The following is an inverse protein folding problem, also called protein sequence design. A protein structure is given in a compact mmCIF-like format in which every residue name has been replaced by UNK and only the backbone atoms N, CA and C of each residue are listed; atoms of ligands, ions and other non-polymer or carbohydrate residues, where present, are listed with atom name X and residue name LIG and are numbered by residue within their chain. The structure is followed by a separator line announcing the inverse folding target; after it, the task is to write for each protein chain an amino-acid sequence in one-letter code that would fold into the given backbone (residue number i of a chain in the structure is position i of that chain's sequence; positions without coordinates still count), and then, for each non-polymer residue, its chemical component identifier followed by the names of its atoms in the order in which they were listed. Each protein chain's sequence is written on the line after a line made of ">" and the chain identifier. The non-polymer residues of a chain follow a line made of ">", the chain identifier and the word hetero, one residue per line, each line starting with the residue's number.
data_IF_573231995336
#
_entry.id   IF_573231995336
#
_cell.length_a   1.000
_cell.length_b   1.000
_cell.length_c   1.000
_cell.angle_alpha   90.00
_cell.angle_beta   90.00
_cell.angle_gamma   90.00
#
_symmetry.space_group_name_H-M   'P 1'
#
loop_
_entity.id
_entity.type
_entity.pdbx_description
1 polymer ?
#
# COMPACT_ATOMS: atom_id res chain seq x y z
N UNK A 1 81.63 -13.28 -29.66
CA UNK A 1 79.67 -13.35 -29.96
C UNK A 1 79.07 -13.92 -29.17
N UNK A 2 78.19 -13.02 -27.95
CA UNK A 2 77.40 -13.80 -27.11
C UNK A 2 76.46 -12.16 -26.50
N UNK A 3 76.79 -11.13 -27.00
CA UNK A 3 75.99 -9.62 -26.35
C UNK A 3 74.49 -9.14 -26.75
N UNK A 4 74.50 -9.69 -28.13
CA UNK A 4 73.34 -9.44 -29.22
C UNK A 4 72.13 -10.40 -28.76
N UNK A 5 72.49 -11.37 -27.96
CA UNK A 5 71.24 -12.36 -27.83
C UNK A 5 70.36 -12.04 -26.39
N UNK A 6 71.35 -11.08 -25.41
CA UNK A 6 70.68 -11.33 -24.45
C UNK A 6 69.30 -9.60 -24.56
N UNK A 7 69.99 -8.99 -24.82
CA UNK A 7 68.92 -7.47 -25.73
C UNK A 7 67.99 -7.75 -26.22
N UNK A 8 68.03 -9.11 -27.25
CA UNK A 8 66.23 -9.58 -27.73
C UNK A 8 65.32 -10.24 -26.96
N UNK A 9 66.05 -10.83 -25.86
CA UNK A 9 65.14 -11.07 -25.43
C UNK A 9 64.28 -10.58 -24.08
N UNK A 10 65.26 -9.50 -23.40
CA UNK A 10 64.60 -8.30 -22.93
C UNK A 10 63.43 -7.45 -23.74
N UNK A 11 64.17 -7.47 -24.67
CA UNK A 11 63.01 -6.74 -25.88
C UNK A 11 61.45 -7.20 -25.95
N UNK A 12 61.70 -8.76 -26.16
CA UNK A 12 60.48 -9.05 -26.55
C UNK A 12 59.61 -9.24 -24.65
N UNK A 13 59.96 -9.63 -23.74
CA UNK A 13 59.70 -9.64 -22.64
C UNK A 13 59.24 -8.32 -22.28
N UNK A 14 59.89 -7.14 -22.65
CA UNK A 14 59.37 -6.13 -22.65
C UNK A 14 58.22 -5.50 -23.14
N UNK A 15 57.91 -5.93 -24.56
CA UNK A 15 56.81 -6.16 -25.39
C UNK A 15 55.56 -7.08 -24.80
N UNK A 16 56.21 -8.06 -24.61
CA UNK A 16 54.90 -8.91 -24.05
C UNK A 16 54.08 -8.56 -22.36
N UNK A 17 54.86 -7.89 -22.01
CA UNK A 17 54.19 -7.60 -20.41
C UNK A 17 53.46 -5.98 -21.01
N UNK A 18 53.97 -4.95 -22.27
CA UNK A 18 53.20 -4.26 -22.35
C UNK A 18 51.97 -4.43 -22.90
N UNK A 19 52.04 -5.38 -24.27
CA UNK A 19 50.74 -6.23 -24.77
C UNK A 19 49.85 -7.08 -23.62
N UNK A 20 50.45 -7.78 -22.81
CA UNK A 20 49.91 -8.23 -21.23
C UNK A 20 48.74 -6.96 -20.60
N UNK A 21 49.67 -5.68 -20.21
CA UNK A 21 48.70 -5.01 -19.74
C UNK A 21 48.08 -4.23 -20.47
N UNK A 22 48.31 -3.98 -22.00
CA UNK A 22 47.20 -3.55 -22.92
C UNK A 22 45.49 -4.60 -22.98
N UNK A 23 46.35 -5.68 -23.13
CA UNK A 23 45.17 -7.03 -23.40
C UNK A 23 44.10 -6.95 -21.90
N UNK A 24 44.76 -7.03 -20.63
CA UNK A 24 44.31 -6.47 -19.67
C UNK A 24 43.66 -5.50 -19.46
N UNK A 25 44.02 -4.29 -19.99
CA UNK A 25 43.20 -2.69 -20.08
C UNK A 25 41.96 -2.80 -20.51
N UNK A 26 42.00 -3.49 -21.74
CA UNK A 26 41.04 -3.88 -22.91
C UNK A 26 39.92 -4.69 -22.21
N UNK A 27 40.03 -5.35 -21.45
CA UNK A 27 39.31 -6.78 -20.87
C UNK A 27 38.52 -5.94 -19.97
N UNK A 28 39.11 -5.24 -19.14
CA UNK A 28 38.54 -4.64 -18.19
C UNK A 28 37.32 -3.68 -18.46
N UNK A 29 38.03 -2.92 -19.32
CA UNK A 29 36.97 -1.41 -20.29
C UNK A 29 35.85 -2.37 -20.44
N UNK A 30 35.65 -3.38 -21.51
CA UNK A 30 34.84 -4.61 -22.29
C UNK A 30 33.77 -4.85 -21.13
N UNK A 31 35.04 -5.88 -20.22
CA UNK A 31 33.71 -5.90 -18.54
C UNK A 31 33.07 -4.75 -18.29
N UNK A 32 33.43 -3.90 -18.09
CA UNK A 32 32.85 -2.55 -17.00
C UNK A 32 31.94 -2.12 -18.08
N UNK A 33 32.14 -1.85 -19.66
CA UNK A 33 31.16 -1.39 -20.51
C UNK A 33 29.75 -2.61 -20.37
N UNK A 34 30.26 -3.45 -20.52
CA UNK A 34 29.08 -4.50 -20.74
C UNK A 34 28.03 -4.45 -19.29
N UNK A 35 29.06 -4.78 -18.27
CA UNK A 35 27.92 -4.59 -17.00
C UNK A 35 27.46 -3.39 -16.93
N UNK A 36 27.87 -2.64 -17.57
CA UNK A 36 26.88 -1.15 -17.41
C UNK A 36 25.66 -0.85 -18.36
N UNK A 37 26.22 -1.52 -19.95
CA UNK A 37 24.61 -1.38 -20.53
C UNK A 37 24.05 -2.71 -20.00
N UNK A 38 24.15 -3.40 -19.35
CA UNK A 38 23.17 -4.45 -19.37
C UNK A 38 22.51 -3.81 -17.96
N UNK A 39 23.25 -3.19 -17.04
CA UNK A 39 22.49 -2.85 -15.84
C UNK A 39 21.24 -1.58 -16.44
N UNK A 40 21.81 -1.08 -17.24
CA UNK A 40 21.01 0.07 -17.56
C UNK A 40 19.89 -0.30 -19.19
N UNK A 41 20.26 -1.38 -19.74
CA UNK A 41 18.88 -2.49 -20.39
C UNK A 41 18.03 -3.46 -19.15
N UNK A 42 18.74 -3.41 -18.00
CA UNK A 42 17.73 -3.97 -17.25
C UNK A 42 16.65 -3.28 -16.29
N UNK A 43 17.27 -2.09 -16.10
CA UNK A 43 16.31 -1.34 -15.79
C UNK A 43 15.20 -0.49 -16.56
N UNK A 44 15.56 -0.48 -17.64
CA UNK A 44 14.56 0.32 -18.90
C UNK A 44 13.51 -1.16 -18.78
N UNK A 45 13.93 -2.10 -19.18
CA UNK A 45 12.86 -3.29 -18.88
C UNK A 45 12.12 -3.37 -17.33
N UNK A 46 12.71 -3.27 -16.52
CA UNK A 46 12.01 -3.26 -15.58
C UNK A 46 11.28 -1.36 -15.26
N UNK A 47 11.62 -0.84 -15.37
CA UNK A 47 10.22 0.44 -16.23
C UNK A 47 9.10 -0.08 -16.81
N UNK A 48 9.43 -0.68 -18.01
CA UNK A 48 8.27 -1.05 -18.99
C UNK A 48 7.55 -2.19 -18.42
N UNK A 49 8.40 -2.95 -17.02
CA UNK A 49 7.43 -4.04 -16.58
C UNK A 49 6.54 -3.84 -15.66
N UNK A 50 7.46 -2.35 -14.71
CA UNK A 50 5.56 -2.00 -14.09
C UNK A 50 5.08 -1.43 -14.29
N UNK A 51 5.01 -1.09 -15.47
CA UNK A 51 3.80 -0.23 -16.23
C UNK A 51 2.84 -0.91 -16.78
N UNK A 52 3.33 -1.82 -17.45
CA UNK A 52 2.64 -2.61 -17.67
C UNK A 52 2.03 -3.21 -16.69
N UNK A 53 2.16 -4.14 -15.49
CA UNK A 53 1.59 -4.62 -14.68
C UNK A 53 0.61 -3.48 -14.26
N UNK A 54 0.89 -2.27 -13.87
CA UNK A 54 0.35 -1.35 -13.45
C UNK A 54 -1.27 -1.37 -14.62
N UNK A 55 -0.93 -1.20 -15.55
CA UNK A 55 -2.24 -1.14 -16.83
C UNK A 55 -2.95 -3.00 -16.89
N UNK A 56 -2.21 -3.55 -16.48
CA UNK A 56 -2.98 -4.72 -16.29
C UNK A 56 -4.06 -4.87 -15.09
N UNK A 57 -3.37 -4.30 -13.94
CA UNK A 57 -4.08 -4.45 -12.90
C UNK A 57 -5.70 -3.26 -12.89
N UNK A 58 -5.30 -2.23 -13.88
CA UNK A 58 -5.98 -1.85 -14.24
C UNK A 58 -7.20 -2.20 -15.32
N UNK A 59 -7.03 -3.03 -16.29
CA UNK A 59 -7.67 -3.55 -17.42
C UNK A 59 -8.31 -4.44 -16.27
N UNK A 60 -8.02 -5.50 -15.01
CA UNK A 60 -8.56 -6.50 -14.44
C UNK A 60 -9.79 -5.73 -13.74
N UNK A 61 -9.48 -4.76 -12.73
CA UNK A 61 -10.28 -3.66 -12.80
C UNK A 61 -11.36 -3.28 -13.34
N UNK A 62 -11.28 -2.74 -14.42
CA UNK A 62 -12.16 -2.24 -15.58
C UNK A 62 -13.24 -3.49 -15.84
N UNK A 63 -12.41 -4.95 -15.98
CA UNK A 63 -12.88 -6.02 -16.72
C UNK A 63 -14.35 -6.53 -15.40
N UNK A 64 -14.30 -6.23 -14.15
CA UNK A 64 -14.77 -6.18 -12.77
C UNK A 64 -16.67 -6.05 -13.30
N UNK A 65 -17.34 -7.21 -13.55
CA UNK A 65 -18.57 -7.38 -14.07
C UNK A 65 -19.68 -6.80 -12.73
N UNK A 66 -19.55 -6.98 -11.92
CA UNK A 66 -20.26 -6.55 -10.70
C UNK A 66 -19.85 -5.91 -9.83
N UNK A 67 -19.87 -4.13 -10.06
CA UNK A 67 -19.92 -3.36 -9.78
C UNK A 67 -20.37 -2.84 -8.70
N UNK A 68 -21.07 -3.73 -7.96
CA UNK A 68 -21.90 -3.30 -6.59
C UNK A 68 -21.47 -3.61 -5.19
N UNK A 69 -20.61 -4.37 -5.33
CA UNK A 69 -19.38 -4.90 -4.19
C UNK A 69 -18.44 -5.29 -5.06
N UNK A 70 -17.29 -5.49 -3.84
CA UNK A 70 -16.00 -5.64 -3.50
C UNK A 70 -15.83 -6.98 -2.46
N UNK A 71 -14.61 -8.11 -2.84
CA UNK A 71 -14.70 -8.89 -1.68
C UNK A 71 -13.20 -9.92 -1.85
N UNK A 72 -13.27 -10.58 -0.80
CA UNK A 72 -12.28 -11.51 -1.15
C UNK A 72 -12.05 -12.80 -2.46
N UNK A 73 -12.96 -13.12 -2.81
CA UNK A 73 -12.53 -13.69 -3.96
C UNK A 73 -12.71 -13.13 -5.63
N UNK A 74 -12.78 -11.58 -5.59
CA UNK A 74 -12.35 -10.81 -7.18
C UNK A 74 -11.30 -11.36 -7.54
N UNK A 75 -10.78 -11.09 -9.00
CA UNK A 75 -9.95 -11.42 -9.72
C UNK A 75 -8.81 -10.61 -9.35
N UNK A 76 -9.17 -9.06 -8.63
CA UNK A 76 -7.95 -8.01 -8.38
C UNK A 76 -7.48 -8.42 -7.20
N UNK A 77 -8.19 -9.08 -6.03
CA UNK A 77 -7.59 -9.33 -4.80
C UNK A 77 -6.67 -10.08 -4.36
N UNK A 78 -6.62 -11.38 -4.66
CA UNK A 78 -5.76 -12.42 -4.06
C UNK A 78 -5.86 -13.56 -5.35
N UNK A 79 -5.14 -13.11 -6.55
CA UNK A 79 -5.32 -13.91 -7.91
C UNK A 79 -3.82 -14.45 -7.88
N UNK A 80 -3.46 -15.84 -7.91
CA UNK A 80 -2.33 -16.67 -8.56
C UNK A 80 -2.25 -16.24 -10.42
N UNK A 81 -1.35 -16.76 -11.07
CA UNK A 81 -1.09 -16.32 -12.13
C UNK A 81 -0.54 -15.13 -12.53
N UNK A 82 -1.33 -14.36 -13.77
CA UNK A 82 -0.56 -13.57 -14.03
C UNK A 82 -0.56 -11.86 -12.83
N UNK A 83 -0.76 -12.42 -11.93
CA UNK A 83 -0.29 -11.10 -10.68
C UNK A 83 0.89 -11.72 -9.91
N UNK A 84 0.73 -12.86 -10.09
CA UNK A 84 2.09 -13.37 -9.33
C UNK A 84 3.43 -13.30 -10.15
N UNK A 85 3.35 -13.81 -11.60
CA UNK A 85 4.03 -13.89 -12.86
C UNK A 85 3.23 -13.67 -13.76
N UNK A 86 3.37 -12.35 -14.18
CA UNK A 86 2.44 -11.50 -15.70
C UNK A 86 4.04 -11.80 -16.61
N UNK A 87 3.68 -12.13 -17.91
CA UNK A 87 4.97 -12.16 -18.55
C UNK A 87 4.50 -11.42 -19.18
N UNK A 88 5.58 -10.54 -20.16
CA UNK A 88 5.43 -9.58 -21.43
C UNK A 88 6.16 -10.18 -22.26
N UNK A 89 7.17 -10.40 -22.17
CA UNK A 89 8.44 -11.16 -23.43
C UNK A 89 9.54 -11.98 -22.83
N UNK A 90 10.37 -12.64 -23.44
CA UNK A 90 11.34 -13.62 -23.35
C UNK A 90 12.08 -13.01 -21.58
N UNK A 91 11.98 -13.28 -20.54
CA UNK A 91 12.36 -13.20 -19.26
C UNK A 91 12.33 -11.98 -18.66
N UNK A 92 11.42 -10.78 -19.31
CA UNK A 92 10.51 -10.00 -19.24
C UNK A 92 9.72 -9.92 -18.13
N UNK A 93 8.71 -9.79 -17.01
CA UNK A 93 7.49 -10.32 -16.90
C UNK A 93 7.22 -8.90 -15.17
N UNK A 94 6.15 -8.89 -14.64
CA UNK A 94 5.90 -8.37 -13.51
C UNK A 94 5.29 -9.46 -12.39
N UNK A 95 5.04 -8.64 -11.20
CA UNK A 95 4.04 -9.24 -10.27
C UNK A 95 3.47 -7.96 -9.74
N UNK A 96 2.37 -8.37 -8.90
CA UNK A 96 1.55 -7.59 -8.12
C UNK A 96 1.22 -8.00 -6.82
N UNK A 97 2.36 -7.30 -5.90
CA UNK A 97 2.44 -7.82 -4.34
C UNK A 97 1.48 -7.08 -3.30
N UNK A 98 0.79 -7.56 -2.39
CA UNK A 98 0.58 -7.05 -1.04
C UNK A 98 0.84 -8.16 -0.07
N UNK A 99 0.63 -7.41 1.26
CA UNK A 99 0.39 -7.71 2.07
C UNK A 99 -0.77 -8.41 2.85
N UNK A 100 -0.75 -9.56 3.15
CA UNK A 100 -1.33 -10.97 3.58
C UNK A 100 -2.36 -9.78 5.36
N UNK A 101 -3.40 -9.66 5.71
CA UNK A 101 -4.14 -9.00 6.78
C UNK A 101 -3.42 -10.19 7.55
N UNK A 102 -3.03 -9.99 9.23
CA UNK A 102 -2.80 -10.41 10.02
C UNK A 102 -3.80 -10.73 10.95
N UNK A 103 -4.15 -11.99 11.65
CA UNK A 103 -5.41 -12.31 12.19
C UNK A 103 -5.03 -12.31 13.29
N UNK A 104 -3.93 -12.96 13.92
CA UNK A 104 -3.94 -12.23 15.17
C UNK A 104 -1.72 -11.68 15.30
N UNK A 105 -1.55 -11.02 16.45
CA UNK A 105 -0.71 -10.36 16.74
C UNK A 105 0.53 -11.69 16.65
N UNK A 106 0.63 -12.67 16.49
CA UNK A 106 1.40 -13.49 16.19
C UNK A 106 1.39 -14.38 14.57
N UNK A 107 0.97 -14.09 14.18
CA UNK A 107 1.31 -13.94 12.62
C UNK A 107 1.98 -13.41 12.02
N UNK A 108 2.69 -14.11 11.00
CA UNK A 108 3.86 -13.68 10.34
C UNK A 108 3.28 -12.77 9.30
N UNK A 109 3.89 -12.04 8.33
CA UNK A 109 3.23 -11.33 7.26
C UNK A 109 4.02 -12.01 6.41
N UNK A 110 2.85 -12.34 5.26
CA UNK A 110 2.51 -13.03 4.18
C UNK A 110 2.31 -12.39 3.27
N UNK A 111 2.63 -12.57 2.13
CA UNK A 111 2.77 -12.47 0.69
C UNK A 111 1.18 -12.74 0.49
N UNK A 112 0.32 -11.99 -0.65
CA UNK A 112 -0.93 -12.10 -1.62
C UNK A 112 -0.31 -11.15 -3.38
N UNK A 113 -0.81 -11.89 -3.99
CA UNK A 113 -0.37 -11.10 -5.39
C UNK A 113 -1.60 -10.82 -5.13
N UNK A 114 -2.02 -9.35 -5.51
CA UNK A 114 -3.34 -8.01 -5.68
C UNK A 114 -2.92 -6.92 -5.44
N UNK A 115 -4.31 -6.59 -4.92
CA UNK A 115 -4.44 -4.74 -4.86
C UNK A 115 -4.76 -4.38 -3.12
N UNK A 116 -4.29 -3.72 -2.59
CA UNK A 116 -4.66 -2.98 -1.57
C UNK A 116 -6.10 -2.62 -2.30
N UNK A 117 -7.36 -2.56 -0.91
CA UNK A 117 -8.62 -1.84 -1.05
C UNK A 117 -8.29 -1.12 -0.01
N UNK A 118 -7.65 0.36 -0.26
CA UNK A 118 -7.33 1.56 0.44
C UNK A 118 -8.78 2.11 1.67
N UNK A 119 -9.86 1.71 1.13
CA UNK A 119 -11.16 1.97 1.97
C UNK A 119 -11.76 0.97 2.74
N UNK A 120 -10.73 0.13 2.97
CA UNK A 120 -10.61 -0.66 4.05
C UNK A 120 -10.24 -0.04 5.33
N UNK A 121 -9.57 1.08 5.45
CA UNK A 121 -9.24 1.64 6.66
C UNK A 121 -10.16 2.89 6.75
N UNK A 122 -10.19 3.23 7.91
CA UNK A 122 -11.01 4.17 8.01
C UNK A 122 -10.43 5.77 7.75
N UNK A 123 -11.06 6.81 7.06
CA UNK A 123 -10.29 7.65 6.47
C UNK A 123 -10.46 9.07 7.14
N UNK A 124 -8.97 9.13 7.38
CA UNK A 124 -8.86 10.47 8.53
C UNK A 124 -9.31 11.37 8.58
N UNK A 125 -9.49 12.20 7.07
CA UNK A 125 -10.14 13.12 6.70
C UNK A 125 -11.37 12.84 6.94
N UNK A 126 -12.51 12.33 7.61
CA UNK A 126 -14.02 11.56 8.12
C UNK A 126 -13.97 11.72 9.25
N UNK A 127 -13.14 11.57 10.01
CA UNK A 127 -13.17 10.79 11.44
C UNK A 127 -13.95 12.09 12.47
N UNK A 128 -15.32 11.59 12.98
CA UNK A 128 -16.21 12.17 13.99
C UNK A 128 -15.50 11.80 15.18
N UNK A 129 -15.54 12.74 16.05
CA UNK A 129 -15.90 13.43 17.31
C UNK A 129 -15.70 11.96 18.50
N UNK A 130 -17.34 11.08 17.87
CA UNK A 130 -17.14 9.72 18.49
C UNK A 130 -16.01 8.90 18.41
N UNK A 131 -15.77 8.84 16.85
CA UNK A 131 -14.28 8.11 16.38
C UNK A 131 -13.32 8.03 17.19
N UNK A 132 -13.00 9.80 17.06
CA UNK A 132 -12.03 10.42 18.07
C UNK A 132 -11.64 9.91 19.33
N UNK A 133 -12.90 9.97 20.17
CA UNK A 133 -12.88 9.40 21.31
C UNK A 133 -12.38 8.28 21.40
N UNK A 134 -12.91 7.11 20.44
CA UNK A 134 -12.75 5.57 20.76
C UNK A 134 -11.26 5.21 19.93
N UNK A 135 -10.61 6.06 19.36
CA UNK A 135 -9.51 5.98 18.39
C UNK A 135 -8.45 6.25 19.77
N UNK A 136 -8.82 7.39 20.46
CA UNK A 136 -7.69 7.66 21.75
C UNK A 136 -7.95 7.16 23.18
N UNK A 137 -8.72 5.85 23.19
CA UNK A 137 -9.74 5.34 24.05
C UNK A 137 -8.73 3.67 23.49
N UNK A 138 -8.85 3.08 22.42
CA UNK A 138 -8.10 1.68 22.05
C UNK A 138 -6.63 1.82 22.08
N UNK A 139 -6.51 2.61 21.52
CA UNK A 139 -4.60 2.99 21.01
C UNK A 139 -4.24 3.68 21.96
N UNK A 140 -4.61 4.36 23.02
CA UNK A 140 -3.75 4.95 23.75
C UNK A 140 -2.66 6.30 23.17
N UNK A 141 -3.28 6.56 22.26
CA UNK A 141 -2.72 7.92 21.37
C UNK A 141 -2.53 9.06 21.72
N UNK A 142 -0.99 10.00 21.86
CA UNK A 142 -1.26 11.12 22.11
C UNK A 142 -2.20 12.09 21.48
N UNK A 143 -3.54 12.38 22.86
CA UNK A 143 -4.17 13.68 22.33
C UNK A 143 -3.58 14.85 21.68
N UNK A 144 -2.91 15.46 22.59
CA UNK A 144 -2.12 16.53 21.77
C UNK A 144 -2.01 16.50 20.29
N UNK A 145 -1.32 15.58 19.93
CA UNK A 145 -0.95 15.39 18.59
C UNK A 145 -1.91 14.99 18.05
N UNK A 146 -2.68 14.32 18.33
CA UNK A 146 -3.90 13.53 17.24
C UNK A 146 -4.81 14.69 17.22
N UNK A 147 -4.94 16.05 18.25
CA UNK A 147 -5.66 17.39 17.99
C UNK A 147 -5.19 17.82 16.98
N UNK A 148 -4.02 18.19 16.73
CA UNK A 148 -3.58 19.14 15.65
C UNK A 148 -3.53 18.49 14.60
N UNK A 149 -3.47 16.84 14.19
CA UNK A 149 -4.06 16.42 12.99
C UNK A 149 -5.53 16.71 13.06
N UNK A 150 -6.77 17.03 13.58
CA UNK A 150 -7.38 17.45 13.46
C UNK A 150 -8.07 18.68 12.84
N UNK A 151 -6.79 19.84 13.72
CA UNK A 151 -7.06 21.19 13.13
C UNK A 151 -6.69 21.31 12.20
N UNK A 152 -5.88 20.74 11.90
CA UNK A 152 -4.97 20.46 10.11
C UNK A 152 -6.01 20.08 9.06
N UNK A 153 -7.08 19.37 9.15
CA UNK A 153 -7.61 18.76 8.69
C UNK A 153 -9.30 19.26 8.38
N UNK A 154 -9.68 20.10 9.07
CA UNK A 154 -10.86 20.33 9.82
C UNK A 154 -11.31 21.91 9.06
N UNK A 155 -12.08 22.79 8.94
CA UNK A 155 -12.44 23.43 7.82
C UNK A 155 -12.13 25.23 9.22
N UNK A 156 -12.13 24.89 10.25
CA UNK A 156 -12.52 25.94 11.05
C UNK A 156 -11.42 26.36 11.58
N UNK A 157 -11.20 27.71 12.58
CA UNK A 157 -9.65 27.51 13.12
C UNK A 157 -9.80 27.88 14.57
N UNK A 158 -10.71 27.06 15.36
CA UNK A 158 -10.61 26.57 16.72
C UNK A 158 -9.88 25.39 16.91
N UNK A 159 -8.86 25.78 18.08
CA UNK A 159 -8.42 24.56 18.40
C UNK A 159 -8.95 23.71 18.94
N UNK A 160 -8.79 22.25 18.32
CA UNK A 160 -9.25 21.34 19.25
C UNK A 160 -8.74 20.97 20.37
N UNK A 161 -9.00 19.95 21.16
CA UNK A 161 -8.65 19.55 22.53
C UNK A 161 -8.50 20.57 23.41
N UNK A 162 -9.56 21.14 23.63
CA UNK A 162 -9.57 22.90 24.80
C UNK A 162 -7.93 23.61 24.23
N UNK A 163 -7.66 23.67 22.95
CA UNK A 163 -6.59 24.70 22.69
C UNK A 163 -5.12 23.97 22.56
N UNK A 164 -5.12 23.05 22.67
CA UNK A 164 -3.97 21.35 22.74
C UNK A 164 -3.26 21.55 20.98
N UNK A 165 -4.67 21.85 20.54
CA UNK A 165 -4.17 21.35 19.01
C UNK A 165 -3.13 22.64 18.32
N UNK A 166 -3.43 22.69 17.30
CA UNK A 166 -2.46 23.53 15.86
C UNK A 166 -2.91 24.23 15.32
N UNK A 167 -4.25 25.41 15.09
CA UNK A 167 -3.81 26.37 13.97
C UNK A 167 -3.41 27.12 13.62
N UNK A 168 -3.98 28.42 12.48
CA UNK A 168 -2.52 29.03 11.88
C UNK A 168 -1.68 29.65 12.90
N UNK A 169 -2.58 30.74 13.68
CA UNK A 169 -2.22 31.57 14.46
C UNK A 169 -0.83 30.61 15.45
N UNK A 170 -1.14 29.28 15.73
CA UNK A 170 0.17 28.57 15.97
C UNK A 170 1.30 28.43 15.17
N UNK A 171 1.45 28.24 13.93
CA UNK A 171 2.39 28.53 13.08
C UNK A 171 2.75 30.31 12.92
N UNK A 172 2.03 30.58 13.39
CA UNK A 172 2.49 32.10 13.01
C UNK A 172 3.63 32.45 14.13
N UNK A 173 2.89 32.22 14.91
CA UNK A 173 3.49 32.34 16.34
C UNK A 173 4.71 31.96 16.62
N UNK A 174 5.21 30.69 15.70
CA UNK A 174 6.32 30.11 16.28
C UNK A 174 7.55 30.41 14.54
N UNK A 175 6.94 31.78 13.98
CA UNK A 175 8.03 32.33 12.48
C UNK A 175 7.75 31.03 11.42
N UNK A 176 6.63 30.02 11.46
CA UNK A 176 6.99 29.30 10.37
C UNK A 176 5.91 29.71 9.49
N UNK A 177 6.64 29.75 8.05
CA UNK A 177 5.95 29.99 6.97
C UNK A 177 5.05 28.83 6.45
N UNK A 178 4.16 28.37 7.24
CA UNK A 178 2.77 27.43 7.23
C UNK A 178 1.61 27.62 7.16
N UNK A 179 0.83 27.30 6.71
CA UNK A 179 -0.41 27.29 7.28
C UNK A 179 -1.20 25.74 7.18
N UNK A 180 -1.96 25.35 8.30
CA UNK A 180 -2.51 24.79 7.92
C UNK A 180 -3.08 24.61 6.67
N UNK A 181 -3.83 23.12 6.87
CA UNK A 181 -4.79 23.01 5.20
C UNK A 181 -6.44 23.12 5.55
N UNK A 182 -6.91 23.52 6.32
CA UNK A 182 -8.25 23.71 6.63
C UNK A 182 -8.99 22.66 5.59
N UNK A 183 -8.25 21.26 5.40
CA UNK A 183 -8.88 20.37 4.57
C UNK A 183 -8.45 19.12 4.56
N UNK A 184 -8.86 18.48 3.63
CA UNK A 184 -8.43 16.80 3.25
C UNK A 184 -6.78 16.77 3.17
N UNK A 185 -6.64 16.09 4.17
CA UNK A 185 -5.13 15.80 3.49
C UNK A 185 -5.01 14.75 2.80
N UNK A 186 -3.97 16.08 1.33
CA UNK A 186 -3.59 15.10 0.10
C UNK A 186 -2.88 14.24 0.01
N UNK A 187 -1.61 14.34 0.96
CA UNK A 187 -0.43 13.66 1.26
C UNK A 187 -0.15 13.24 2.28
N UNK A 188 0.15 11.69 2.99
CA UNK A 188 1.06 11.27 4.09
C UNK A 188 2.17 11.98 4.51
N UNK A 189 2.97 13.04 3.34
CA UNK A 189 4.14 13.62 4.09
C UNK A 189 3.32 15.21 4.54
N UNK A 190 2.46 15.25 4.27
CA UNK A 190 1.73 16.64 5.29
C UNK A 190 1.75 16.44 6.55
N UNK A 191 1.84 14.81 7.03
CA UNK A 191 1.90 14.55 8.85
C UNK A 191 3.01 15.62 9.30
N UNK A 192 4.35 15.69 8.52
CA UNK A 192 5.47 16.20 9.03
C UNK A 192 5.45 17.28 9.48
N UNK A 193 4.40 18.39 8.80
CA UNK A 193 4.08 19.94 8.95
C UNK A 193 3.17 20.22 10.20
N UNK A 194 2.79 19.09 10.62
CA UNK A 194 1.95 18.80 11.64
C UNK A 194 2.33 18.90 13.34
N UNK A 195 2.24 19.65 14.18
CA UNK A 195 2.87 20.13 15.49
C UNK A 195 3.13 18.83 16.52
N UNK A 196 3.87 18.62 16.50
CA UNK A 196 4.24 17.24 17.79
C UNK A 196 4.63 15.97 16.79
N UNK A 197 4.29 15.79 15.25
CA UNK A 197 4.38 14.92 14.63
C UNK A 197 5.62 13.75 14.95
N UNK A 198 5.41 12.80 15.52
CA UNK A 198 6.71 11.80 15.19
C UNK A 198 7.07 10.53 14.37
N UNK A 199 7.98 10.10 14.04
CA UNK A 199 7.84 8.94 12.75
C UNK A 199 7.08 8.12 13.68
N UNK A 200 7.06 7.57 14.40
CA UNK A 200 6.28 6.43 15.12
C UNK A 200 4.43 6.62 14.86
N UNK A 201 4.21 7.55 15.18
CA UNK A 201 2.58 8.34 15.42
C UNK A 201 2.37 8.19 13.48
N UNK A 202 3.20 9.04 13.31
CA UNK A 202 2.93 8.85 11.47
C UNK A 202 3.00 7.80 10.95
N UNK A 203 3.82 6.81 11.12
CA UNK A 203 3.61 4.85 10.93
C UNK A 203 2.38 5.09 11.50
N UNK A 204 2.31 5.06 12.52
CA UNK A 204 0.97 4.48 13.34
C UNK A 204 -0.50 5.28 12.06
N UNK A 205 -0.42 6.34 12.30
CA UNK A 205 -1.26 6.74 11.37
C UNK A 205 -1.68 6.18 9.43
N UNK A 206 -0.49 5.93 9.16
CA UNK A 206 -0.30 5.50 7.73
C UNK A 206 -0.95 4.20 7.77
N UNK A 207 -0.36 2.90 8.77
CA UNK A 207 -0.80 1.84 8.69
C UNK A 207 -2.34 1.39 9.37
N UNK A 208 -2.74 2.58 10.28
CA UNK A 208 -4.35 2.35 10.30
C UNK A 208 -5.00 2.92 9.66
N UNK A 209 -4.84 4.11 9.12
CA UNK A 209 -5.56 4.99 8.08
C UNK A 209 -5.56 4.95 6.52
N UNK A 210 -6.85 5.24 6.17
CA UNK A 210 -6.74 6.07 5.11
C UNK A 210 -7.18 7.60 4.51
N UNK A 211 -6.22 8.20 3.51
CA UNK A 211 -6.71 9.21 3.22
C UNK A 211 -7.83 9.62 2.27
N UNK A 212 -8.12 8.28 1.47
CA UNK A 212 -8.60 8.11 -0.05
C UNK A 212 -9.84 7.11 0.29
N UNK A 213 -10.89 7.76 -1.05
CA UNK A 213 -12.17 7.63 -0.66
C UNK A 213 -13.59 8.80 -0.25
N UNK A 214 -14.32 8.26 -0.09
CA UNK A 214 -15.62 9.23 0.29
C UNK A 214 -15.57 9.07 1.98
N UNK A 215 -15.02 8.11 2.60
CA UNK A 215 -15.24 8.22 4.13
C UNK A 215 -15.96 6.86 4.77
N UNK A 216 -16.40 6.13 3.75
CA UNK A 216 -17.08 5.19 4.21
C UNK A 216 -15.95 3.82 4.33
N UNK A 217 -16.10 2.94 4.73
CA UNK A 217 -14.86 1.62 5.24
C UNK A 217 -15.55 0.18 4.08
N UNK A 218 -15.20 -0.52 3.47
CA UNK A 218 -15.64 -1.68 2.99
C UNK A 218 -15.05 -2.56 3.53
N UNK A 219 -16.58 -2.65 3.80
CA UNK A 219 -16.56 -3.95 5.30
C UNK A 219 -16.30 -5.44 4.70
N UNK A 220 -15.86 -6.00 3.44
CA UNK A 220 -15.33 -7.03 3.24
C UNK A 220 -14.25 -6.97 3.04
N UNK A 221 -13.36 -6.21 3.66
CA UNK A 221 -11.53 -5.78 3.96
C UNK A 221 -11.29 -5.60 4.97
N UNK A 222 -12.62 -4.95 6.26
CA UNK A 222 -11.93 -3.72 6.91
C UNK A 222 -11.62 -5.06 7.97
N UNK A 223 -10.30 -4.18 8.57
CA UNK A 223 -8.68 -5.14 9.56
C UNK A 223 -9.95 -4.82 11.20
N UNK A 224 -9.52 -5.77 11.90
CA UNK A 224 -9.89 -5.74 13.39
C UNK A 224 -9.77 -4.26 14.22
N UNK A 225 -8.77 -3.49 13.78
CA UNK A 225 -8.60 -2.19 14.31
C UNK A 225 -9.43 -1.22 13.75
N UNK A 226 -9.99 -1.56 12.24
CA UNK A 226 -10.77 -0.33 11.73
C UNK A 226 -11.99 -0.55 12.41
N UNK A 227 -12.46 -1.98 12.53
CA UNK A 227 -13.90 -2.42 12.63
C UNK A 227 -14.00 -1.52 14.12
N UNK A 228 -12.91 -2.07 15.21
CA UNK A 228 -12.90 -1.17 16.48
C UNK A 228 -13.14 -0.07 16.68
N UNK A 229 -12.90 1.09 15.43
CA UNK A 229 -12.45 2.35 15.06
C UNK A 229 -14.10 2.34 15.10
N UNK A 230 -14.73 1.69 14.32
CA UNK A 230 -16.21 2.00 13.89
C UNK A 230 -17.41 1.80 14.97
N UNK A 231 -16.76 1.04 15.96
CA UNK A 231 -17.75 1.15 17.74
C UNK A 231 -18.24 -0.70 17.64
N UNK A 232 -17.65 -1.35 16.55
CA UNK A 232 -17.97 -2.81 16.69
C UNK A 232 -17.25 -3.61 18.25
N UNK A 233 -18.33 -4.25 18.40
CA UNK A 233 -17.76 -5.03 20.08
C UNK A 233 -17.28 -6.58 19.29
N UNK A 234 -16.03 -6.46 19.81
CA UNK A 234 -15.03 -7.91 19.42
C UNK A 234 -15.74 -9.11 18.95
N UNK A 235 -16.46 -9.19 19.27
CA UNK A 235 -17.66 -10.36 19.45
C UNK A 235 -18.45 -10.69 18.05
N UNK A 236 -19.50 -9.72 17.77
CA UNK A 236 -19.69 -9.03 15.99
C UNK A 236 -18.11 -9.15 15.41
N UNK A 237 -17.09 -8.79 15.58
CA UNK A 237 -16.16 -8.35 14.48
C UNK A 237 -15.65 -9.93 14.16
N UNK A 238 -15.32 -10.52 15.34
CA UNK A 238 -14.89 -12.29 14.89
C UNK A 238 -16.29 -13.16 14.28
N UNK A 239 -17.46 -12.65 14.24
CA UNK A 239 -18.66 -13.14 13.72
C UNK A 239 -18.49 -12.86 12.12
N UNK A 240 -17.65 -11.74 11.62
CA UNK A 240 -17.93 -10.76 10.30
C UNK A 240 -16.88 -11.33 9.79
N UNK A 241 -15.92 -11.70 10.66
CA UNK A 241 -14.26 -12.66 10.15
C UNK A 241 -14.19 -13.86 9.49
N UNK A 242 -15.33 -14.43 10.39
CA UNK A 242 -15.38 -16.20 10.20
C UNK A 242 -16.31 -16.23 8.88
N UNK A 243 -17.25 -15.32 8.91
CA UNK A 243 -18.47 -15.02 8.30
C UNK A 243 -17.48 -14.84 6.38
N UNK A 244 -16.98 -14.24 6.81
CA UNK A 244 -16.06 -14.14 5.24
C UNK A 244 -15.47 -14.77 4.95
N UNK A 245 -14.52 -15.74 5.47
CA UNK A 245 -13.61 -16.82 5.86
C UNK A 245 -14.10 -17.87 5.37
N UNK A 246 -15.53 -17.96 5.01
CA UNK A 246 -16.27 -18.99 4.75
C UNK A 246 -16.09 -20.28 6.30
N UNK A 247 -16.48 -21.88 5.72
CA UNK A 247 -16.04 -22.69 6.77
C UNK A 247 -14.67 -23.04 6.90
N UNK A 248 -13.91 -23.21 6.34
CA UNK A 248 -12.51 -23.51 6.58
C UNK A 248 -11.69 -22.00 7.18
N UNK A 249 -12.58 -21.29 7.75
CA UNK A 249 -11.66 -20.40 8.76
C UNK A 249 -10.10 -19.68 7.34
N UNK A 250 -10.11 -19.87 6.21
CA UNK A 250 -8.95 -19.09 5.50
C UNK A 250 -9.58 -18.31 4.67
N UNK A 251 -8.73 -17.02 4.52
CA UNK A 251 -8.57 -15.94 3.86
C UNK A 251 -7.91 -16.25 2.17
N UNK A 252 -9.35 -16.11 0.95
CA UNK A 252 -8.39 -16.64 -0.17
C UNK A 252 -8.86 -17.88 -0.59
N UNK A 253 -10.29 -18.24 -0.44
CA UNK A 253 -10.48 -19.89 -0.88
C UNK A 253 -11.71 -20.01 -1.41
N UNK A 254 -12.09 -20.78 -2.34
CA UNK A 254 -13.29 -20.66 -3.09
C UNK A 254 -14.26 -20.62 -1.99
N UNK A 255 -14.91 -21.02 -0.42
CA UNK A 255 -15.91 -21.02 0.07
C UNK A 255 -16.16 -19.74 0.83
N UNK A 256 -14.82 -18.75 0.89
CA UNK A 256 -14.66 -17.09 1.40
C UNK A 256 -16.57 -16.61 0.55
N UNK A 257 -16.78 -16.11 1.80
CA UNK A 257 -18.20 -15.12 1.62
C UNK A 257 -17.72 -13.62 0.86
N UNK A 258 -19.07 -12.85 0.41
CA UNK A 258 -19.11 -11.65 0.51
C UNK A 258 -20.06 -10.98 0.92
N UNK A 259 -20.35 -9.89 1.88
CA UNK A 259 -20.96 -9.03 1.80
C UNK A 259 -20.95 -8.02 0.93
N UNK A 260 -22.39 -8.28 -0.11
CA UNK A 260 -23.26 -7.94 -1.44
C UNK A 260 -23.91 -6.94 -0.94
N UNK A 261 -25.04 -6.93 -0.20
CA UNK A 261 -26.03 -5.30 0.40
C UNK A 261 -25.82 -5.98 2.15
N UNK A 262 -25.66 -4.14 2.68
CA UNK A 262 -25.84 -4.48 3.73
C UNK A 262 -27.19 -4.85 4.56
N UNK A 263 -28.59 -4.89 3.76
CA UNK A 263 -29.60 -4.89 4.33
C UNK A 263 -29.91 -6.43 4.07
N UNK A 264 -29.50 -7.18 3.38
CA UNK A 264 -29.13 -8.87 3.37
C UNK A 264 -28.05 -9.38 4.24
N UNK A 265 -27.08 -8.68 4.45
CA UNK A 265 -25.81 -8.95 5.18
C UNK A 265 -26.28 -9.62 6.35
N UNK A 266 -27.08 -8.62 7.37
CA UNK A 266 -27.29 -9.16 8.61
C UNK A 266 -28.51 -9.95 8.87
N UNK A 267 -29.13 -10.37 7.90
CA UNK A 267 -29.74 -11.37 7.63
C UNK A 267 -28.77 -12.96 7.64
N UNK A 268 -27.67 -12.92 6.58
CA UNK A 268 -26.86 -13.74 6.54
C UNK A 268 -26.17 -13.91 7.58
N UNK A 269 -26.00 -13.22 8.15
CA UNK A 269 -24.09 -13.22 9.49
C UNK A 269 -25.60 -13.66 10.35
N UNK A 270 -26.61 -13.33 10.20
CA UNK A 270 -27.55 -13.97 11.62
C UNK A 270 -28.19 -15.32 11.24
N UNK A 271 -28.37 -16.02 10.49
CA UNK A 271 -28.39 -17.27 9.96
C UNK A 271 -26.98 -18.30 10.16
N UNK A 272 -25.82 -17.42 10.03
CA UNK A 272 -24.55 -18.10 10.28
C UNK A 272 -24.32 -18.36 11.37
N UNK A 273 -24.46 -17.33 12.21
CA UNK A 273 -24.02 -17.27 13.68
C UNK A 273 -25.03 -16.02 14.54
N UNK A 274 -25.88 -16.81 15.59
CA UNK A 274 -26.92 -15.98 16.43
C UNK A 274 -26.18 -14.54 16.68
N UNK A 275 -26.60 -13.30 15.98
CA UNK A 275 -26.38 -12.19 16.91
C UNK A 275 -26.91 -11.51 17.92
N UNK A 276 -26.53 -10.61 18.83
CA UNK A 276 -27.39 -10.24 19.99
C UNK A 276 -27.58 -8.75 20.26
N UNK A 277 -28.32 -8.70 21.02
CA UNK A 277 -28.92 -7.21 20.47
C UNK A 277 -27.92 -5.73 20.50
N UNK A 278 -27.15 -6.28 21.52
CA UNK A 278 -25.69 -5.12 21.75
C UNK A 278 -25.09 -5.10 20.00
N UNK A 279 -24.89 -6.13 19.28
CA UNK A 279 -24.16 -6.11 18.28
C UNK A 279 -25.08 -5.84 16.74
N UNK A 280 -26.62 -5.92 16.77
CA UNK A 280 -27.24 -5.54 16.03
C UNK A 280 -27.09 -4.08 16.32
N UNK A 281 -27.26 -3.49 17.38
CA UNK A 281 -26.71 -1.90 17.57
C UNK A 281 -26.05 -1.40 17.41
N UNK A 282 -24.74 -1.76 17.80
CA UNK A 282 -23.30 -1.30 16.84
C UNK A 282 -23.37 -1.10 15.39
N UNK A 283 -23.94 -2.41 14.58
CA UNK A 283 -23.65 -2.13 13.36
C UNK A 283 -24.86 -1.18 12.97
N UNK A 284 -25.89 -1.02 13.60
CA UNK A 284 -26.86 -0.26 13.12
C UNK A 284 -26.29 1.80 13.03
N UNK A 285 -25.74 1.46 14.31
CA UNK A 285 -24.89 3.35 14.39
C UNK A 285 -23.50 3.26 13.53
N UNK A 286 -23.13 2.39 12.91
CA UNK A 286 -21.70 2.29 11.96
C UNK A 286 -21.86 2.08 10.40
N UNK A 287 -23.29 2.32 10.09
CA UNK A 287 -23.93 2.20 8.95
C UNK A 287 -23.67 3.28 7.72
N UNK A 288 -23.75 4.52 8.37
CA UNK A 288 -23.64 5.73 7.53
C UNK A 288 -21.71 5.31 7.10
N UNK A 289 -20.87 4.74 7.90
CA UNK A 289 -19.72 4.44 8.23
C UNK A 289 -19.15 3.87 7.00
N UNK A 290 -19.99 2.81 6.23
CA UNK A 290 -19.79 1.42 5.99
C UNK A 290 -20.52 1.69 4.36
N UNK A 291 -19.27 0.46 4.04
CA UNK A 291 -19.96 0.02 2.52
C UNK A 291 -19.94 -0.87 2.07
N UNK A 292 -19.95 -1.62 0.85
CA UNK A 292 -19.31 -3.04 0.38
C UNK A 292 -18.18 -2.71 -1.02
N UNK A 293 -18.52 -1.22 -1.62
CA UNK A 293 -17.43 -0.83 -2.76
C UNK A 293 -16.40 -0.51 -2.29
N UNK A 294 -14.90 -1.42 -2.95
CA UNK A 294 -14.47 -0.24 -3.14
C UNK A 294 -14.34 0.85 -4.17
N UNK A 295 -13.64 1.91 -3.90
CA UNK A 295 -13.49 3.31 -4.79
C UNK A 295 -12.31 3.52 -5.12
N UNK A 296 -10.84 3.17 -4.20
CA UNK A 296 -9.76 3.12 -4.18
C UNK A 296 -8.80 2.25 -3.57
N UNK A 297 -7.95 1.72 -4.97
CA UNK A 297 -7.10 0.98 -5.11
C UNK A 297 -5.82 1.05 -4.41
N UNK A 298 -4.42 0.24 -3.46
CA UNK A 298 -3.21 0.86 -3.66
C UNK A 298 -2.32 -0.59 -4.24
N UNK A 299 -1.51 -0.12 -5.19
CA UNK A 299 -1.21 -0.72 -6.51
C UNK A 299 0.30 -1.29 -6.16
N UNK A 300 1.09 -2.20 -5.84
CA UNK A 300 2.47 -2.11 -6.14
C UNK A 300 2.89 -3.48 -6.93
N UNK A 301 3.76 -3.19 -7.66
CA UNK A 301 4.52 -3.69 -9.10
C UNK A 301 5.87 -3.73 -8.75
N UNK A 302 6.18 -4.74 -8.73
CA UNK A 302 7.46 -5.03 -8.85
C UNK A 302 7.79 -5.93 -10.48
N UNK A 303 9.01 -5.51 -11.10
CA UNK A 303 9.83 -6.38 -12.21
C UNK A 303 10.10 -7.50 -11.83
N UNK A 304 9.74 -8.87 -12.91
CA UNK A 304 10.48 -9.92 -13.17
C UNK A 304 11.46 -9.92 -13.93
N UNK A 305 12.65 -10.02 -13.63
CA UNK A 305 13.82 -9.79 -15.30
C UNK A 305 14.76 -11.36 -15.37
N UNK A 306 14.64 -12.06 -15.81
CA UNK A 306 15.17 -13.52 -15.91
C UNK A 306 15.43 -14.30 -14.58
N UNK A 307 13.23 -13.83 -14.45
CA UNK A 307 13.36 -15.51 -13.39
C UNK A 307 13.42 -14.55 -12.29
N UNK A 308 14.16 -13.37 -11.97
CA UNK A 308 14.41 -12.91 -10.81
C UNK A 308 13.54 -11.16 -10.44
N UNK A 309 13.21 -11.26 -9.40
CA UNK A 309 12.72 -9.81 -8.48
C UNK A 309 13.61 -8.54 -9.03
N UNK A 310 13.61 -7.87 -9.75
CA UNK A 310 14.19 -6.41 -9.55
C UNK A 310 14.42 -5.66 -9.15
N UNK A 311 15.02 -4.94 -8.32
CA UNK A 311 15.10 -4.44 -6.92
C UNK A 311 14.51 -2.63 -7.51
N UNK A 312 13.35 -2.78 -8.22
CA UNK A 312 12.74 -1.53 -8.11
C UNK A 312 11.25 -2.16 -8.49
N UNK A 313 10.46 -0.79 -7.90
CA UNK A 313 9.26 -1.13 -7.67
C UNK A 313 8.31 0.13 -8.34
N UNK A 314 6.87 0.18 -8.31
CA UNK A 314 5.98 0.59 -8.71
C UNK A 314 5.05 0.90 -7.39
N UNK A 315 4.87 2.10 -7.10
CA UNK A 315 3.59 2.39 -5.98
C UNK A 315 2.77 3.09 -6.47
N UNK A 316 1.24 2.89 -6.93
CA UNK A 316 0.39 3.72 -7.46
C UNK A 316 -0.77 4.15 -6.71
N UNK A 317 -1.63 4.45 -6.83
CA UNK A 317 -3.17 4.98 -6.02
C UNK A 317 -4.18 4.65 -7.37
N UNK A 318 -4.61 4.09 -7.67
CA UNK A 318 -5.74 4.02 -8.73
C UNK A 318 -7.33 4.39 -7.81
N UNK A 319 -8.06 5.14 -8.77
CA UNK A 319 -9.65 5.62 -8.22
C UNK A 319 -10.49 4.98 -9.28
N UNK A 320 -11.76 4.47 -8.97
CA UNK A 320 -12.37 3.59 -10.10
C UNK A 320 -13.50 4.72 -9.71
N UNK A 321 -13.95 4.99 -11.27
CA UNK A 321 -15.21 5.53 -11.52
C UNK A 321 -16.33 5.36 -11.84
N UNK A 322 -16.91 5.54 -12.57
CA UNK A 322 -18.38 4.76 -13.58
C UNK A 322 -17.56 4.85 -15.17
N UNK A 323 -17.10 6.11 -15.78
CA UNK A 323 -15.89 6.12 -16.45
C UNK A 323 -15.53 5.25 -17.01
N UNK A 324 -14.42 4.80 -15.90
CA UNK A 324 -13.31 4.39 -15.42
C UNK A 324 -12.54 3.90 -14.90
N UNK A 325 -11.08 3.49 -14.67
CA UNK A 325 -10.12 3.65 -14.28
C UNK A 325 -8.90 4.41 -14.48
N UNK A 326 -8.70 5.51 -12.71
CA UNK A 326 -7.36 6.56 -12.95
C UNK A 326 -6.65 6.35 -12.59
N UNK A 327 -5.50 6.78 -12.72
CA UNK A 327 -4.24 6.76 -11.57
C UNK A 327 -4.14 8.01 -11.04
N UNK A 328 -4.28 8.49 -9.88
CA UNK A 328 -3.88 9.58 -8.92
C UNK A 328 -3.10 9.88 -8.74
N UNK A 329 -2.21 8.76 -8.06
CA UNK A 329 -0.31 8.92 -8.04
C UNK A 329 -0.17 7.50 -8.61
N UNK A 330 1.31 8.35 -9.07
CA UNK A 330 2.35 6.87 -9.20
C UNK A 330 3.87 7.49 -8.54
N UNK A 331 4.81 6.59 -8.19
CA UNK A 331 6.19 6.86 -7.50
C UNK A 331 6.59 5.25 -7.77
N UNK A 332 8.17 5.35 -8.61
CA UNK A 332 8.72 4.66 -9.40
C UNK A 332 9.94 4.40 -7.69
N UNK A 333 10.38 3.47 -7.60
CA UNK A 333 11.75 3.77 -6.27
C UNK A 333 12.44 2.21 -6.42
N UNK A 334 13.76 2.14 -6.27
CA UNK A 334 14.49 1.16 -5.77
C UNK A 334 14.07 0.39 -4.77
N UNK A 335 14.07 -0.66 -4.43
CA UNK A 335 13.98 -1.34 -3.38
C UNK A 335 15.87 -1.02 -2.49
N UNK A 336 15.52 -1.25 -1.67
CA UNK A 336 16.69 -1.75 -0.38
C UNK A 336 17.22 -3.10 -0.43
#
# INVERSE_FOLDING_TARGET
>A
MNHRNGIILISVLWVMVILTAMALGLAKRIYFSSSYTKSVLDLARAQVAVKSGLSFVIALIEADADLTYDGLTDIYYNAQGDLEKGVIQDGVGFTVQAIKQKQTEWDEETLRYGVDCLNSKLNLNFITKEQTTRIIEIFDVNKEIFAAVLDWIDPDNDPNNNGEGAEKDFYEDMDMDITPRNGPLQSWNELFLIKGMTDEFAKFLRENFTIYGDGRVNINFAEKNTLLMLGFPESLIIKIHRFLRGIDDVEGTEDDNSIKQYEIFMKDLNEYESIYPEELSALQKSLPYINTITTHFGVKVMPIINNNIYPYYLNAVIERKKEGVTVLRSSEMFGT
#
